data_IF_922635400963
#
_entry.id   IF_922635400963
#
_cell.length_a   1.000
_cell.length_b   1.000
_cell.length_c   1.000
_cell.angle_alpha   90.00
_cell.angle_beta   90.00
_cell.angle_gamma   90.00
#
_symmetry.space_group_name_H-M   'P 1'
#
loop_
_entity.id
_entity.type
_entity.pdbx_description
1 polymer ?
#
# COMPACT_ATOMS: atom_id res chain seq x y z
N UNK A 1 3.01 11.40 8.92
CA UNK A 1 1.86 10.09 7.79
C UNK A 1 3.00 9.26 7.62
N UNK A 2 2.79 7.74 8.65
CA UNK A 2 3.51 6.76 8.14
C UNK A 2 2.63 5.47 7.34
N UNK A 3 2.90 5.20 6.35
CA UNK A 3 2.80 4.11 5.68
C UNK A 3 1.40 3.41 5.63
N UNK A 4 0.90 2.79 6.96
CA UNK A 4 0.33 1.85 7.73
C UNK A 4 -1.00 3.62 7.53
N UNK A 5 -0.90 4.66 8.19
CA UNK A 5 -1.82 5.62 8.79
C UNK A 5 -2.48 5.60 7.13
N UNK A 6 -1.66 6.12 6.04
CA UNK A 6 -1.97 6.16 4.80
C UNK A 6 -2.58 5.25 4.08
N UNK A 7 -2.41 3.87 4.30
CA UNK A 7 -3.10 2.89 3.95
C UNK A 7 -4.68 2.44 4.20
N UNK A 8 -4.71 2.74 5.54
CA UNK A 8 -6.02 2.71 6.42
C UNK A 8 -7.06 3.48 6.34
N UNK A 9 -6.11 5.48 5.67
CA UNK A 9 -6.85 5.95 5.19
C UNK A 9 -7.90 5.86 3.73
N UNK A 10 -6.92 5.22 2.88
CA UNK A 10 -7.37 4.90 1.62
C UNK A 10 -8.05 3.14 1.84
N UNK A 11 -7.92 2.62 2.96
CA UNK A 11 -8.71 1.31 2.82
C UNK A 11 -10.49 1.96 3.76
N UNK A 12 -10.45 2.34 4.08
CA UNK A 12 -11.61 3.28 4.56
C UNK A 12 -12.51 4.10 4.04
N UNK A 13 -11.86 4.91 2.98
CA UNK A 13 -12.17 6.04 2.01
C UNK A 13 -12.64 4.54 0.66
N UNK A 14 -12.16 3.76 0.27
CA UNK A 14 -12.37 2.87 -0.43
C UNK A 14 -13.81 1.51 -0.06
N UNK A 15 -14.14 2.33 1.37
CA UNK A 15 -15.08 0.83 2.20
C UNK A 15 -14.76 -0.39 2.42
N UNK A 16 -13.77 -0.76 2.21
CA UNK A 16 -12.90 -1.84 2.73
C UNK A 16 -12.52 -1.97 3.95
N UNK A 17 -13.68 -3.13 4.90
CA UNK A 17 -13.78 -2.90 5.86
C UNK A 17 -12.19 -3.92 7.27
N UNK A 18 -11.57 -3.10 7.66
CA UNK A 18 -10.61 -3.43 8.36
C UNK A 18 -10.88 -3.81 9.95
N UNK A 19 -10.02 -4.97 10.16
CA UNK A 19 -9.96 -5.19 11.74
C UNK A 19 -10.39 -3.87 12.38
N UNK A 20 -11.71 -3.94 13.39
CA UNK A 20 -11.34 -3.13 14.73
C UNK A 20 -10.02 -2.98 15.45
N UNK A 21 -9.39 -4.28 15.70
CA UNK A 21 -8.10 -3.98 16.51
C UNK A 21 -6.78 -2.87 15.88
N UNK A 22 -6.97 -3.61 14.11
CA UNK A 22 -6.25 -2.24 13.43
C UNK A 22 -6.18 -1.06 13.56
N UNK A 23 -8.36 -0.50 13.40
CA UNK A 23 -8.42 0.70 13.73
C UNK A 23 -7.96 1.35 14.61
N UNK A 24 -8.07 0.79 16.20
CA UNK A 24 -7.35 1.27 17.72
C UNK A 24 -5.85 1.71 17.21
N UNK A 25 -5.17 1.10 16.24
CA UNK A 25 -4.25 1.94 16.25
C UNK A 25 -4.17 2.80 16.16
N UNK A 26 -4.65 3.67 15.39
CA UNK A 26 -5.10 5.46 15.09
C UNK A 26 -5.40 5.81 16.45
N UNK A 27 -6.52 5.45 17.14
CA UNK A 27 -6.69 6.02 18.29
C UNK A 27 -5.81 6.21 19.28
N UNK A 28 -4.77 5.05 19.55
CA UNK A 28 -3.63 4.85 19.96
C UNK A 28 -2.41 5.98 19.96
N UNK A 29 -2.44 6.14 18.53
CA UNK A 29 -1.37 7.19 18.16
C UNK A 29 -1.89 8.69 18.11
N UNK A 30 -2.99 9.09 18.24
CA UNK A 30 -3.01 10.18 18.72
C UNK A 30 -2.81 10.28 20.29
N UNK A 31 -3.35 9.94 20.98
CA UNK A 31 -3.11 9.28 22.68
C UNK A 31 -1.65 9.28 22.91
N UNK A 32 -1.07 8.64 22.24
CA UNK A 32 0.59 8.42 22.94
C UNK A 32 1.18 9.70 21.87
N UNK A 33 0.84 10.54 20.76
CA UNK A 33 1.31 10.81 20.10
C UNK A 33 1.72 12.46 20.63
N UNK A 34 0.35 12.81 21.57
CA UNK A 34 0.64 14.03 22.42
C UNK A 34 1.93 13.38 23.47
N UNK A 35 1.96 12.20 23.27
CA UNK A 35 3.42 12.13 24.34
C UNK A 35 4.71 12.18 23.82
N UNK A 36 4.60 12.39 22.29
CA UNK A 36 6.06 11.66 21.72
C UNK A 36 6.33 12.44 20.18
N UNK A 37 7.46 13.02 20.69
CA UNK A 37 7.93 14.06 19.32
C UNK A 37 9.26 14.08 19.19
N UNK A 38 10.51 12.72 19.66
CA UNK A 38 11.29 12.40 18.95
C UNK A 38 11.69 10.75 19.53
N UNK A 39 11.84 9.85 18.66
CA UNK A 39 12.13 8.51 18.90
C UNK A 39 11.82 7.60 18.05
N UNK A 40 12.81 6.33 17.38
CA UNK A 40 12.23 5.42 16.44
C UNK A 40 13.52 4.61 17.63
N UNK A 41 12.78 3.38 17.53
CA UNK A 41 13.20 2.32 17.86
C UNK A 41 12.83 0.84 17.61
N UNK A 42 13.32 -0.18 17.30
CA UNK A 42 13.15 -1.57 16.96
C UNK A 42 12.31 -2.14 18.21
N UNK A 43 11.17 -2.96 17.61
CA UNK A 43 10.41 -3.63 18.23
C UNK A 43 10.89 -5.00 18.82
N UNK A 44 10.41 -5.61 20.29
CA UNK A 44 10.07 -6.78 20.50
C UNK A 44 9.12 -7.51 20.30
N UNK A 45 8.76 -8.75 20.32
CA UNK A 45 7.50 -9.14 19.59
C UNK A 45 6.40 -9.89 20.98
N UNK A 46 5.35 -8.79 21.27
CA UNK A 46 4.54 -8.81 21.99
C UNK A 46 3.47 -8.51 21.23
N UNK A 47 2.15 -9.06 21.32
CA UNK A 47 1.13 -8.53 20.52
C UNK A 47 0.39 -8.08 21.67
N UNK A 48 0.26 -6.65 21.49
CA UNK A 48 -0.20 -5.65 22.31
C UNK A 48 -1.29 -5.05 21.47
N UNK A 49 -1.83 -5.45 20.27
CA UNK A 49 -3.21 -4.78 19.58
C UNK A 49 -4.45 -5.64 20.67
N UNK A 50 -4.49 -6.56 21.79
CA UNK A 50 -5.27 -6.42 22.40
C UNK A 50 -5.08 -6.31 23.66
N UNK A 51 -4.30 -5.24 24.35
CA UNK A 51 -3.99 -4.66 25.58
C UNK A 51 -4.83 -3.65 25.36
N UNK A 52 -5.76 -3.56 26.78
CA UNK A 52 -6.53 -2.12 27.42
C UNK A 52 -5.74 -1.12 27.37
N UNK A 53 -6.32 -0.20 27.89
CA UNK A 53 -5.26 1.14 27.82
C UNK A 53 -4.70 1.44 28.93
N UNK A 54 -5.16 0.42 29.86
CA UNK A 54 -4.10 0.79 31.47
C UNK A 54 -3.23 -0.19 31.01
N UNK A 55 -2.96 -1.20 30.25
CA UNK A 55 -2.59 -2.18 29.92
C UNK A 55 -0.59 -1.64 28.93
N UNK A 56 -1.08 -0.81 27.74
CA UNK A 56 -0.92 0.10 26.81
C UNK A 56 0.18 0.92 27.51
N UNK A 57 -0.70 1.59 28.68
CA UNK A 57 0.31 3.25 29.09
C UNK A 57 1.24 2.20 30.35
N UNK A 58 0.46 1.42 30.88
CA UNK A 58 1.52 0.25 31.76
C UNK A 58 3.02 0.22 31.15
N UNK A 59 3.02 -0.58 29.85
CA UNK A 59 4.01 -0.82 29.03
C UNK A 59 4.57 0.14 28.49
N UNK A 60 3.84 1.04 28.22
CA UNK A 60 4.90 2.61 27.63
C UNK A 60 5.41 2.99 29.13
N UNK A 61 5.36 2.84 30.38
CA UNK A 61 5.65 3.40 31.75
C UNK A 61 7.12 2.20 31.59
N UNK A 62 7.07 0.91 31.59
CA UNK A 62 7.70 -0.03 31.64
C UNK A 62 8.94 -0.01 30.77
N UNK A 63 8.90 0.58 29.31
CA UNK A 63 9.71 0.79 28.10
C UNK A 63 10.77 1.95 28.84
N UNK A 64 10.25 2.99 29.50
CA UNK A 64 10.48 4.53 29.64
C UNK A 64 11.71 4.22 31.00
N UNK A 65 11.39 3.29 31.99
CA UNK A 65 11.57 2.81 32.82
C UNK A 65 12.67 1.92 32.60
N UNK A 66 12.69 0.92 31.42
CA UNK A 66 14.16 0.39 31.43
C UNK A 66 14.94 1.20 30.34
N UNK A 67 14.88 2.13 29.63
CA UNK A 67 15.52 2.86 29.18
C UNK A 67 16.41 3.77 30.20
N UNK A 68 15.64 4.22 31.27
CA UNK A 68 15.98 5.02 31.87
C UNK A 68 17.32 4.46 33.24
N UNK A 69 17.07 3.13 33.41
CA UNK A 69 18.00 2.05 34.08
C UNK A 69 19.39 2.08 32.99
N UNK A 70 19.49 1.84 31.77
CA UNK A 70 19.94 1.40 30.83
C UNK A 70 21.07 2.69 30.56
N UNK A 71 20.25 3.75 30.71
CA UNK A 71 21.13 5.23 30.00
C UNK A 71 22.05 6.19 31.59
N UNK A 72 21.63 5.11 32.52
CA UNK A 72 21.91 6.17 33.79
C UNK A 72 21.44 7.42 33.96
N UNK A 73 20.15 7.36 33.98
CA UNK A 73 19.49 8.56 34.25
C UNK A 73 19.62 9.50 33.62
N UNK A 74 20.29 9.77 32.27
CA UNK A 74 20.80 11.00 31.27
C UNK A 74 19.77 11.38 30.74
N UNK A 75 18.49 11.46 30.31
CA UNK A 75 17.39 12.10 29.51
C UNK A 75 15.92 12.52 30.14
N UNK A 76 15.94 13.69 29.15
CA UNK A 76 15.13 14.11 29.37
C UNK A 76 13.70 14.15 29.25
N UNK A 77 13.55 12.71 28.12
CA UNK A 77 12.21 12.46 27.74
C UNK A 77 11.99 11.04 27.12
N UNK A 78 11.78 10.21 28.78
CA UNK A 78 11.96 8.76 29.07
C UNK A 78 10.62 8.18 28.49
N UNK A 79 8.90 9.16 28.89
CA UNK A 79 8.20 9.28 28.65
C UNK A 79 7.91 9.30 27.01
N UNK A 80 8.99 9.86 26.47
CA UNK A 80 8.77 9.84 25.07
C UNK A 80 9.38 8.62 24.30
N UNK A 81 10.43 8.06 25.34
CA UNK A 81 11.18 7.16 23.90
C UNK A 81 9.77 5.75 24.65
N UNK A 82 9.43 5.87 25.46
CA UNK A 82 8.40 4.53 26.00
C UNK A 82 7.09 4.63 24.97
N UNK A 83 6.26 5.96 24.91
CA UNK A 83 5.61 6.13 24.07
C UNK A 83 5.82 5.21 22.33
N UNK A 84 7.15 5.95 22.15
CA UNK A 84 8.07 5.84 21.05
C UNK A 84 7.96 4.37 20.11
N UNK A 85 8.74 3.25 21.83
CA UNK A 85 8.30 1.81 21.32
C UNK A 85 6.87 1.41 21.77
N UNK A 86 5.96 1.55 22.19
CA UNK A 86 4.68 1.27 22.14
C UNK A 86 3.82 1.05 20.93
N UNK A 87 4.15 2.34 20.18
CA UNK A 87 4.06 2.85 18.76
C UNK A 87 5.22 1.99 17.92
N UNK A 88 5.85 1.42 18.24
CA UNK A 88 6.83 0.59 17.15
C UNK A 88 6.52 -0.54 17.31
N UNK A 89 5.90 -1.63 18.15
CA UNK A 89 5.54 -2.39 18.48
C UNK A 89 3.88 -2.52 18.22
N UNK A 90 2.80 -1.63 18.28
CA UNK A 90 1.65 -1.62 17.64
C UNK A 90 1.44 -1.61 16.48
N UNK A 91 2.41 -0.83 15.25
CA UNK A 91 2.93 -0.88 13.85
C UNK A 91 2.97 -2.31 14.01
N UNK A 92 4.19 -2.81 14.36
CA UNK A 92 4.75 -4.06 14.39
C UNK A 92 3.41 -5.07 14.09
N UNK A 93 2.41 -5.08 15.27
CA UNK A 93 1.16 -5.96 15.69
C UNK A 93 0.75 -5.50 14.26
N UNK A 94 0.01 -4.66 14.19
CA UNK A 94 -1.06 -4.65 12.88
C UNK A 94 -0.47 -5.06 11.76
N UNK A 95 0.98 -4.46 10.80
CA UNK A 95 1.15 -5.65 9.97
C UNK A 95 1.10 -7.48 9.93
N UNK A 96 1.29 -6.95 11.29
CA UNK A 96 1.01 -9.32 11.18
C UNK A 96 -0.31 -9.40 11.55
N UNK A 97 -1.29 -8.68 11.72
CA UNK A 97 -2.52 -9.00 11.55
C UNK A 97 -2.89 -8.84 10.06
N UNK A 98 -2.70 -7.51 9.48
CA UNK A 98 -2.71 -7.05 7.97
C UNK A 98 -2.40 -8.62 7.01
N UNK A 99 -1.09 -9.00 7.58
CA UNK A 99 -0.69 -9.59 6.86
C UNK A 99 -1.41 -11.00 6.68
N UNK A 100 -2.29 -11.37 7.56
CA UNK A 100 -3.10 -12.64 7.77
C UNK A 100 -4.00 -12.64 6.98
N UNK A 101 -4.83 -11.55 7.07
CA UNK A 101 -5.55 -11.06 6.13
C UNK A 101 -5.91 -10.42 5.11
N UNK A 102 -4.88 -10.55 4.09
CA UNK A 102 -4.26 -9.73 3.65
C UNK A 102 -4.90 -10.50 1.99
N UNK A 103 -5.16 -11.20 1.74
CA UNK A 103 -6.17 -11.71 0.53
C UNK A 103 -7.56 -11.41 0.68
N UNK A 104 -7.84 -11.48 2.02
CA UNK A 104 -9.69 -10.98 2.21
C UNK A 104 -9.62 -9.72 1.91
N UNK A 105 -8.96 -8.70 2.34
CA UNK A 105 -8.67 -7.39 1.74
C UNK A 105 -8.84 -7.64 0.42
N UNK A 106 -8.01 -7.87 -0.29
CA UNK A 106 -7.83 -8.09 -1.74
C UNK A 106 -9.21 -8.53 -2.62
N UNK A 107 -9.85 -9.44 -1.92
CA UNK A 107 -11.13 -10.40 -2.57
C UNK A 107 -11.97 -9.21 -2.10
N UNK A 108 -12.12 -8.16 -1.24
CA UNK A 108 -13.04 -7.49 -1.19
C UNK A 108 -13.05 -6.15 -2.33
N UNK A 109 -11.52 -6.44 -2.60
CA UNK A 109 -10.97 -5.27 -3.85
C UNK A 109 -11.10 -5.48 -5.36
N UNK A 110 -11.42 -7.00 -5.36
CA UNK A 110 -10.77 -7.57 -6.51
C UNK A 110 -12.98 -7.28 -7.63
N UNK A 111 -14.01 -6.99 -6.70
CA UNK A 111 -14.99 -6.69 -8.16
C UNK A 111 -14.83 -5.20 -8.47
N UNK A 112 -14.51 -4.95 -7.90
CA UNK A 112 -14.41 -2.90 -8.53
C UNK A 112 -13.13 -2.54 -9.14
N UNK A 113 -12.34 -3.46 -8.99
CA UNK A 113 -11.32 -3.50 -9.79
C UNK A 113 -11.81 -4.27 -11.41
N UNK A 114 -12.39 -5.55 -11.23
CA UNK A 114 -12.41 -6.33 -12.59
C UNK A 114 -13.63 -5.18 -13.35
N UNK A 115 -14.18 -5.27 -12.50
CA UNK A 115 -15.68 -3.92 -13.47
C UNK A 115 -14.84 -2.81 -14.03
N UNK A 116 -13.70 -2.18 -13.16
CA UNK A 116 -13.29 -0.83 -13.67
C UNK A 116 -11.84 -1.76 -15.09
N UNK A 117 -11.64 -2.64 -14.67
CA UNK A 117 -10.29 -3.16 -15.84
C UNK A 117 -11.43 -3.94 -17.07
N UNK A 118 -12.30 -4.30 -16.96
CA UNK A 118 -13.26 -4.77 -17.86
C UNK A 118 -13.14 -4.11 -19.24
N UNK A 119 -13.82 -2.99 -18.93
CA UNK A 119 -13.80 -2.15 -20.32
C UNK A 119 -12.66 -1.23 -20.87
N UNK A 120 -11.40 -1.29 -19.77
CA UNK A 120 -10.51 -0.97 -20.10
C UNK A 120 -9.24 -1.81 -21.28
N UNK A 121 -9.53 -3.05 -21.20
CA UNK A 121 -9.51 -4.40 -22.07
C UNK A 121 -9.95 -4.37 -22.74
N UNK A 122 -11.47 -4.45 -22.79
CA UNK A 122 -12.36 -3.99 -24.55
C UNK A 122 -11.89 -3.14 -25.14
N UNK A 123 -11.34 -1.95 -24.81
CA UNK A 123 -11.22 -0.48 -25.48
C UNK A 123 -9.59 -1.42 -25.73
N UNK A 124 -8.31 -1.51 -25.35
CA UNK A 124 -7.22 -2.02 -25.73
C UNK A 124 -7.47 -3.54 -26.98
N UNK A 125 -8.21 -4.07 -26.85
CA UNK A 125 -8.69 -4.85 -27.58
C UNK A 125 -9.70 -4.55 -29.01
N UNK A 126 -10.21 -3.12 -28.89
CA UNK A 126 -10.71 -2.83 -30.03
C UNK A 126 -9.90 -1.97 -30.36
N UNK A 127 -8.57 -1.82 -30.30
CA UNK A 127 -7.28 -1.08 -30.62
C UNK A 127 -7.02 -0.20 -29.80
N UNK A 128 -7.59 0.37 -29.12
CA UNK A 128 -7.14 2.00 -28.60
C UNK A 128 -6.10 1.58 -28.81
N UNK A 129 -4.94 2.79 -28.31
CA UNK A 129 -3.40 2.68 -28.25
C UNK A 129 -3.38 3.45 -27.32
N UNK A 130 -2.10 3.35 -26.38
CA UNK A 130 -1.51 4.36 -25.38
C UNK A 130 -0.96 5.69 -26.35
N UNK A 131 -1.35 6.79 -25.79
CA UNK A 131 -0.95 7.94 -26.97
C UNK A 131 -2.12 8.60 -26.99
N UNK A 132 -3.17 8.05 -27.97
CA UNK A 132 -3.89 8.13 -28.73
C UNK A 132 -4.77 9.64 -27.78
N UNK A 133 -5.47 10.52 -28.41
CA UNK A 133 -6.25 11.23 -28.30
C UNK A 133 -7.63 11.79 -28.58
N UNK A 134 -8.12 12.74 -27.77
CA UNK A 134 -9.82 12.41 -28.58
C UNK A 134 -10.19 12.96 -30.26
N UNK A 135 -9.22 13.38 -30.82
CA UNK A 135 -8.91 14.07 -32.17
C UNK A 135 -8.78 12.54 -33.10
N UNK A 136 -8.50 11.87 -32.60
CA UNK A 136 -7.84 10.62 -33.26
C UNK A 136 -8.92 9.60 -33.51
N UNK A 137 -9.91 9.61 -32.36
CA UNK A 137 -11.05 8.56 -32.68
C UNK A 137 -12.23 9.41 -32.83
N UNK A 138 -12.32 10.41 -32.70
CA UNK A 138 -13.27 11.20 -33.15
C UNK A 138 -14.59 11.26 -34.16
N UNK A 139 -14.06 10.55 -34.89
CA UNK A 139 -15.21 9.81 -36.55
C UNK A 139 -15.46 8.84 -36.79
N UNK A 140 -15.21 7.95 -35.11
CA UNK A 140 -15.26 6.39 -34.93
C UNK A 140 -16.13 6.48 -33.55
N UNK A 141 -17.74 6.25 -33.15
CA UNK A 141 -18.42 6.29 -32.67
C UNK A 141 -17.95 5.18 -31.37
N UNK A 142 -17.90 4.25 -32.00
CA UNK A 142 -17.44 2.76 -31.56
C UNK A 142 -16.21 3.09 -30.17
N UNK A 143 -15.40 3.98 -31.03
CA UNK A 143 -13.56 4.09 -30.83
C UNK A 143 -13.64 5.36 -29.85
N UNK A 144 -15.06 6.01 -29.87
CA UNK A 144 -15.07 7.22 -28.78
C UNK A 144 -15.59 6.58 -27.82
N UNK A 145 -16.30 5.61 -27.60
CA UNK A 145 -17.14 5.00 -26.03
C UNK A 145 -16.04 4.47 -25.67
N UNK A 146 -15.01 3.99 -26.52
CA UNK A 146 -13.93 2.73 -26.15
C UNK A 146 -12.89 4.32 -25.02
N UNK A 147 -13.03 4.90 -25.42
CA UNK A 147 -11.70 5.92 -25.34
C UNK A 147 -12.47 6.54 -24.09
N UNK A 148 -13.67 6.88 -23.75
CA UNK A 148 -14.18 7.64 -23.11
C UNK A 148 -14.81 6.65 -21.58
N UNK A 149 -15.05 5.39 -22.07
CA UNK A 149 -15.05 4.30 -21.09
C UNK A 149 -13.24 4.14 -20.02
N UNK A 150 -12.55 3.94 -20.89
CA UNK A 150 -10.76 4.18 -20.75
C UNK A 150 -10.70 5.53 -19.23
N UNK A 151 -11.14 6.14 -19.89
CA UNK A 151 -10.97 7.58 -19.16
C UNK A 151 -11.98 7.95 -17.97
N UNK A 152 -13.32 6.82 -17.83
CA UNK A 152 -13.95 7.06 -16.87
C UNK A 152 -13.59 6.02 -16.04
N UNK A 153 -12.91 5.06 -16.31
CA UNK A 153 -12.61 3.76 -14.87
C UNK A 153 -11.11 3.59 -14.79
N UNK A 154 -10.16 4.49 -15.23
CA UNK A 154 -8.72 4.37 -14.98
C UNK A 154 -8.48 4.96 -13.31
N UNK A 155 -9.35 6.21 -13.20
CA UNK A 155 -9.44 6.21 -11.79
C UNK A 155 -9.29 5.67 -10.63
N UNK A 156 -10.37 5.02 -11.21
CA UNK A 156 -10.38 3.26 -9.77
C UNK A 156 -9.41 2.56 -10.25
N UNK A 157 -9.14 1.88 -11.28
CA UNK A 157 -7.52 1.44 -10.79
C UNK A 157 -6.63 2.04 -10.78
N UNK A 158 -6.36 3.65 -10.66
CA UNK A 158 -5.23 4.08 -9.61
C UNK A 158 -5.41 3.89 -8.68
N UNK A 159 -6.52 4.26 -7.74
CA UNK A 159 -6.67 3.80 -6.19
C UNK A 159 -6.75 2.78 -6.11
N UNK A 160 -7.52 1.76 -6.51
CA UNK A 160 -6.70 0.24 -6.15
C UNK A 160 -5.21 -0.35 -6.57
N UNK A 161 -4.93 0.83 -7.29
CA UNK A 161 -3.69 0.20 -7.97
C UNK A 161 -2.62 1.28 -6.57
N UNK A 162 -3.16 2.20 -6.44
CA UNK A 162 -2.42 2.92 -4.85
C UNK A 162 -2.42 1.99 -3.78
N UNK A 163 -3.64 1.19 -2.90
CA UNK A 163 -3.91 0.65 -2.37
C UNK A 163 -3.02 -0.56 -2.22
N UNK A 164 -2.70 -1.12 -3.21
CA UNK A 164 -2.19 -2.64 -3.20
C UNK A 164 -0.72 -2.46 -2.88
N UNK A 165 -0.55 -1.50 -3.65
CA UNK A 165 0.94 -0.83 -3.78
C UNK A 165 1.31 -0.47 -2.30
N UNK A 166 0.69 0.58 -1.64
CA UNK A 166 0.76 0.84 0.42
C UNK A 166 0.43 -1.04 0.90
N UNK A 167 -0.23 -1.69 0.39
CA UNK A 167 -0.47 -2.90 1.23
C UNK A 167 0.82 -3.87 1.28
N UNK A 168 1.89 -3.72 -0.15
CA UNK A 168 2.68 -4.23 -0.40
C UNK A 168 4.00 -3.84 0.55
N UNK A 169 4.08 -2.25 0.48
CA UNK A 169 5.27 -1.50 1.46
C UNK A 169 4.62 -1.84 2.75
N UNK A 170 3.49 -2.31 3.52
CA UNK A 170 3.89 -2.33 4.65
C UNK A 170 3.77 -3.44 4.88
N UNK A 171 3.45 -4.56 4.31
CA UNK A 171 4.00 -6.02 4.28
C UNK A 171 5.16 -6.38 3.99
N UNK A 172 6.17 -5.39 3.25
CA UNK A 172 7.66 -5.96 2.81
C UNK A 172 7.36 -6.95 1.74
N UNK A 173 6.54 -6.54 1.72
CA UNK A 173 6.46 -7.62 -0.03
C UNK A 173 6.85 -6.96 -1.39
N UNK A 174 7.86 -6.46 -1.79
CA UNK A 174 8.30 -5.95 -3.14
C UNK A 174 7.44 -6.39 -4.19
N UNK A 175 6.68 -5.46 -5.26
CA UNK A 175 6.17 -5.86 -6.27
C UNK A 175 7.11 -6.08 -7.51
N UNK A 176 8.45 -6.14 -7.28
CA UNK A 176 9.30 -7.10 -8.34
C UNK A 176 10.72 -7.15 -7.65
N UNK A 177 11.41 -8.20 -8.11
CA UNK A 177 12.46 -9.10 -7.83
C UNK A 177 13.80 -7.95 -7.82
N UNK A 178 14.62 -8.11 -6.51
CA UNK A 178 15.50 -6.77 -6.49
C UNK A 178 15.09 -5.35 -6.05
N UNK A 179 14.01 -5.25 -5.69
CA UNK A 179 13.98 -3.95 -4.68
C UNK A 179 13.97 -4.27 -3.44
N UNK A 180 14.85 -3.11 -2.44
CA UNK A 180 14.90 -3.70 -1.36
C UNK A 180 13.32 -3.47 -0.57
N UNK A 181 13.20 -4.57 0.52
CA UNK A 181 11.89 -3.63 1.07
C UNK A 181 12.28 -2.73 2.36
N UNK A 182 11.18 -1.72 1.77
CA UNK A 182 11.76 -0.26 3.19
C UNK A 182 10.99 1.12 2.71
N UNK A 183 10.84 2.00 3.72
CA UNK A 183 10.39 3.33 3.39
C UNK A 183 10.99 4.05 2.40
N UNK A 184 12.71 3.97 1.95
CA UNK A 184 13.17 4.31 1.29
C UNK A 184 13.52 4.21 -0.16
N UNK A 185 12.48 2.78 -0.74
CA UNK A 185 12.60 2.86 -1.84
C UNK A 185 11.20 2.96 -2.59
N UNK A 186 10.15 3.23 -1.70
CA UNK A 186 9.07 3.67 -2.43
C UNK A 186 8.64 4.93 -2.05
N UNK A 187 8.58 6.13 -2.77
CA UNK A 187 8.27 7.29 -2.49
C UNK A 187 6.71 7.92 -2.09
N UNK A 188 6.40 8.85 -1.71
CA UNK A 188 4.82 9.02 -0.97
C UNK A 188 4.02 9.18 -1.90
N UNK A 189 4.32 8.75 -3.60
CA UNK A 189 3.05 8.66 -4.48
C UNK A 189 3.02 7.03 -4.99
N UNK A 190 3.08 6.34 -3.65
CA UNK A 190 3.85 4.69 -3.61
C UNK A 190 4.58 4.53 -4.98
N UNK A 191 5.85 4.71 -4.82
CA UNK A 191 6.87 4.73 -6.27
C UNK A 191 8.28 4.51 -5.70
N UNK A 192 8.38 2.74 -6.23
CA UNK A 192 9.14 2.38 -5.50
C UNK A 192 10.29 2.45 -6.99
N UNK A 193 11.08 3.52 -6.46
CA UNK A 193 12.15 3.69 -6.58
C UNK A 193 13.37 3.11 -6.39
N UNK A 194 13.70 2.04 -7.14
CA UNK A 194 14.52 1.64 -7.03
C UNK A 194 15.70 2.29 -7.75
N UNK A 195 17.12 2.49 -7.26
CA UNK A 195 17.92 3.28 -8.08
C UNK A 195 18.31 2.77 -9.64
N UNK A 196 17.84 1.39 -9.28
CA UNK A 196 18.68 0.39 -10.39
C UNK A 196 17.54 0.14 -11.68
N UNK A 197 16.41 -0.07 -10.98
CA UNK A 197 14.96 -0.01 -12.06
C UNK A 197 14.23 0.77 -12.11
N UNK A 198 13.39 0.89 -13.17
CA UNK A 198 12.35 1.84 -13.47
C UNK A 198 10.58 1.36 -12.34
N UNK A 199 10.32 2.02 -12.22
CA UNK A 199 9.05 1.82 -11.22
C UNK A 199 8.43 0.81 -11.52
N UNK A 200 8.24 -0.16 -10.64
CA UNK A 200 7.87 -1.73 -11.37
C UNK A 200 6.44 -2.10 -11.25
N UNK A 201 5.46 -0.82 -11.06
CA UNK A 201 4.24 -1.04 -10.41
C UNK A 201 3.02 -2.15 -11.29
N UNK A 202 3.46 -2.06 -12.50
CA UNK A 202 2.56 -2.86 -13.34
C UNK A 202 2.58 -4.18 -12.86
N UNK A 203 3.95 -4.52 -12.35
CA UNK A 203 3.91 -5.90 -12.24
C UNK A 203 3.12 -6.68 -10.49
N UNK A 204 2.57 -5.74 -9.99
CA UNK A 204 1.35 -6.28 -8.52
C UNK A 204 0.32 -6.28 -9.25
N UNK A 205 0.19 -5.69 -10.81
CA UNK A 205 -1.29 -5.97 -12.14
C UNK A 205 -1.01 -6.77 -12.79
N UNK A 206 0.17 -7.72 -13.10
CA UNK A 206 0.60 -8.21 -14.46
C UNK A 206 1.24 -9.37 -13.97
N UNK A 207 0.45 -10.82 -14.51
CA UNK A 207 1.11 -12.11 -14.46
C UNK A 207 2.83 -12.22 -14.92
N UNK A 208 3.08 -11.14 -15.79
CA UNK A 208 4.29 -11.38 -16.22
C UNK A 208 5.19 -10.57 -15.77
N UNK A 209 4.81 -9.54 -14.98
CA UNK A 209 5.57 -8.65 -14.23
C UNK A 209 6.04 -7.22 -14.89
N UNK A 210 5.68 -7.24 -15.59
CA UNK A 210 5.65 -5.54 -17.09
C UNK A 210 5.87 -4.54 -15.68
N UNK A 211 6.57 -3.89 -15.81
CA UNK A 211 6.64 -2.62 -15.02
C UNK A 211 5.76 -1.45 -15.80
N UNK A 212 5.55 0.01 -15.26
CA UNK A 212 4.65 0.77 -15.90
C UNK A 212 5.97 1.77 -16.91
N UNK A 213 5.83 2.50 -17.44
CA UNK A 213 6.32 3.37 -18.54
C UNK A 213 6.23 4.87 -17.70
N UNK A 214 7.03 5.39 -16.43
CA UNK A 214 7.38 6.37 -16.12
C UNK A 214 7.13 7.48 -16.73
N UNK A 215 6.72 7.66 -17.80
CA UNK A 215 7.06 8.84 -19.17
C UNK A 215 5.40 8.32 -19.30
N UNK A 216 4.65 8.01 -19.35
CA UNK A 216 3.21 7.45 -20.16
C UNK A 216 2.60 8.19 -18.57
N UNK A 217 1.38 8.82 -19.32
CA UNK A 217 0.08 8.78 -18.42
C UNK A 217 -0.42 8.28 -17.85
N UNK A 218 -1.66 8.45 -16.89
CA UNK A 218 -2.04 7.35 -16.26
C UNK A 218 -2.97 6.21 -17.23
N UNK A 219 -4.32 7.02 -18.08
CA UNK A 219 -4.67 5.77 -19.11
C UNK A 219 -3.76 5.46 -20.14
N UNK A 220 -2.61 6.01 -20.17
CA UNK A 220 -1.91 5.58 -21.37
C UNK A 220 -1.25 4.08 -20.69
N UNK A 221 -0.79 3.95 -19.17
CA UNK A 221 -0.08 2.88 -18.80
C UNK A 221 -1.07 1.63 -18.85
N UNK A 222 -2.51 2.56 -18.05
CA UNK A 222 -3.38 0.83 -17.83
C UNK A 222 -3.86 0.61 -19.27
N UNK A 223 -3.76 1.26 -20.20
CA UNK A 223 -4.00 0.71 -21.94
C UNK A 223 -2.54 -0.05 -22.25
N UNK A 224 -1.89 0.05 -21.90
CA UNK A 224 -0.73 -0.76 -22.07
C UNK A 224 -0.44 -1.77 -21.47
N UNK A 225 -1.18 -1.93 -20.61
CA UNK A 225 -0.62 -3.29 -19.68
C UNK A 225 -2.28 -3.98 -20.03
N UNK A 226 -3.13 -3.37 -20.10
CA UNK A 226 -4.17 -4.61 -21.00
C UNK A 226 -4.22 -4.21 -22.51
N UNK A 227 -3.24 -4.28 -23.33
CA UNK A 227 -2.84 -4.61 -24.73
C UNK A 227 -2.06 -5.32 -24.92
N UNK A 228 -1.22 -5.90 -23.53
CA UNK A 228 -0.24 -6.85 -23.65
C UNK A 228 -0.63 -8.20 -23.75
N UNK A 229 0.33 -9.33 -24.17
CA UNK A 229 -0.30 -10.69 -24.30
C UNK A 229 -1.00 -11.30 -23.27
N UNK A 230 -1.25 -10.52 -21.56
CA UNK A 230 -2.14 -11.13 -20.60
C UNK A 230 -2.07 -9.78 -19.95
N UNK A 231 -4.14 -9.25 -19.76
CA UNK A 231 -4.20 -7.99 -19.05
C UNK A 231 -3.83 -8.00 -17.80
N UNK A 232 -4.33 -6.68 -17.30
CA UNK A 232 -3.91 -6.59 -16.33
C UNK A 232 -4.99 -7.42 -15.15
N UNK A 233 -4.60 -7.79 -14.24
CA UNK A 233 -5.27 -8.56 -13.32
C UNK A 233 -5.03 -8.44 -11.57
N UNK A 234 -5.95 -8.17 -10.63
CA UNK A 234 -5.06 -8.00 -9.27
C UNK A 234 -4.45 -9.29 -8.60
N UNK A 235 -3.67 -9.30 -8.02
CA UNK A 235 -2.71 -10.28 -7.79
C UNK A 235 -2.93 -10.47 -6.44
N UNK A 236 -2.72 -11.31 -5.73
CA UNK A 236 -2.52 -12.00 -4.48
C UNK A 236 -1.51 -11.80 -4.11
N UNK A 237 -0.92 -11.73 -2.51
CA UNK A 237 0.53 -11.16 -2.17
C UNK A 237 1.01 -12.03 -2.09
N UNK A 238 0.54 -13.69 -2.53
CA UNK A 238 1.17 -14.64 -2.36
C UNK A 238 1.51 -15.07 -4.03
N UNK A 239 0.39 -14.74 -4.73
CA UNK A 239 1.17 -14.55 -6.62
C UNK A 239 2.34 -13.92 -6.55
N UNK A 240 2.38 -12.43 -6.26
CA UNK A 240 3.49 -11.74 -6.08
C UNK A 240 4.71 -12.31 -5.57
N UNK A 241 4.56 -12.74 -4.53
CA UNK A 241 5.81 -13.85 -3.62
C UNK A 241 6.36 -15.17 -5.17
N UNK A 242 5.62 -15.75 -5.54
CA UNK A 242 5.95 -16.67 -6.27
C UNK A 242 6.36 -16.23 -7.47
N UNK A 243 6.35 -14.99 -7.90
CA UNK A 243 6.89 -14.43 -9.21
C UNK A 243 8.14 -13.71 -8.92
N UNK A 244 8.26 -13.56 -7.73
CA UNK A 244 9.72 -12.94 -6.97
C UNK A 244 10.81 -13.91 -6.83
N UNK A 245 10.00 -15.18 -6.81
CA UNK A 245 11.13 -16.26 -6.24
C UNK A 245 11.81 -16.99 -7.79
N UNK A 246 10.75 -16.73 -8.99
CA UNK A 246 10.51 -17.01 -10.07
C UNK A 246 12.09 -16.90 -10.54
#
# INVERSE_FOLDING_TARGET
MTPLEDLLDELEAAGVKVPDEVGRVREWRVRLGELTAAARGESDSVDVLHLSDEELLGRAREHAVTEAVARAGRSTRLDEVGAAKVLTELAGSARRLLAGQVEDLLDQLRPEFDAAAGPVHAAAAAGIQPGQRAADVIDDDEAVEHWRAVRHHVPTLERIGRLRIRLSEVLGVPPVKGCPPGPYGCSHHGNAQCPQHPPAYGAAFTVDGRGWDPRLGSHDRWLALNGGPQPAALLSVDQTRKQLDA
#
